data_IF_185451417966
#
_entry.id   IF_185451417966
#
_cell.length_a   1.000
_cell.length_b   1.000
_cell.length_c   1.000
_cell.angle_alpha   90.00
_cell.angle_beta   90.00
_cell.angle_gamma   90.00
#
_symmetry.space_group_name_H-M   'P 1'
#
loop_
_entity.id
_entity.type
_entity.pdbx_description
1 polymer ?
#
# COMPACT_ATOMS: atom_id res chain seq x y z
N UNK A 1 -18.90 18.62 6.71
CA UNK A 1 -17.14 18.65 7.42
C UNK A 1 -16.59 19.62 6.97
N UNK A 2 -15.63 20.27 7.17
CA UNK A 2 -14.35 20.93 6.80
C UNK A 2 -13.14 20.62 6.24
N UNK A 3 -12.82 21.06 5.19
CA UNK A 3 -11.49 20.24 4.37
C UNK A 3 -10.41 19.50 5.49
N UNK A 4 -10.07 18.46 5.05
CA UNK A 4 -8.86 17.45 6.83
C UNK A 4 -7.74 18.15 6.45
N UNK A 5 -7.36 18.86 4.82
CA UNK A 5 -5.94 19.85 4.75
C UNK A 5 -6.33 20.91 5.39
N UNK A 6 -6.62 21.99 5.08
CA UNK A 6 -6.95 23.51 4.95
C UNK A 6 -8.08 23.42 6.14
N UNK A 7 -8.88 23.18 7.04
CA UNK A 7 -9.96 23.41 7.86
C UNK A 7 -10.72 24.98 7.75
N UNK A 8 -10.68 25.16 6.20
CA UNK A 8 -10.99 26.50 6.15
C UNK A 8 -12.26 26.32 5.85
N UNK A 9 -12.05 26.03 4.51
CA UNK A 9 -13.82 25.54 4.03
C UNK A 9 -14.33 24.40 3.89
N UNK A 10 -15.67 24.21 3.21
CA UNK A 10 -16.46 22.76 3.27
C UNK A 10 -15.24 22.12 2.59
N UNK A 11 -14.99 20.33 2.80
CA UNK A 11 -14.85 19.90 2.23
C UNK A 11 -16.10 19.11 0.79
N UNK A 12 -15.61 19.12 -0.46
CA UNK A 12 -16.72 18.95 -1.60
C UNK A 12 -15.90 18.28 -2.88
N UNK A 13 -14.89 17.76 -2.25
CA UNK A 13 -14.40 16.45 -3.25
C UNK A 13 -14.00 15.12 -2.33
N UNK A 14 -13.51 14.26 -2.92
CA UNK A 14 -13.08 12.76 -2.49
C UNK A 14 -11.93 13.05 -1.52
N UNK A 15 -11.43 12.24 -0.76
CA UNK A 15 -10.81 11.85 0.73
C UNK A 15 -10.96 13.20 1.97
N UNK A 16 -12.21 13.83 1.42
CA UNK A 16 -12.76 14.96 2.78
C UNK A 16 -11.84 16.14 2.36
N UNK A 17 -11.87 16.45 0.91
CA UNK A 17 -10.78 17.81 0.76
C UNK A 17 -11.55 19.04 -0.11
N UNK A 18 -11.33 20.38 0.26
CA UNK A 18 -11.98 20.95 -0.83
C UNK A 18 -10.86 20.93 -2.30
N UNK A 19 -11.86 21.68 -3.29
CA UNK A 19 -11.64 21.91 -4.55
C UNK A 19 -10.03 21.87 -4.22
N UNK A 20 -9.29 23.30 -4.01
CA UNK A 20 -7.99 24.21 -3.94
C UNK A 20 -7.30 23.07 -3.24
N UNK A 21 -7.51 22.32 -1.97
CA UNK A 21 -6.76 21.26 -1.97
C UNK A 21 -6.46 20.00 -2.32
N UNK A 22 -8.19 19.63 -3.13
CA UNK A 22 -7.63 18.08 -3.57
C UNK A 22 -7.11 18.28 -5.09
N UNK A 23 -6.47 19.19 -5.91
CA UNK A 23 -6.11 19.37 -7.01
C UNK A 23 -4.66 19.55 -6.67
N UNK A 24 -4.14 19.43 -5.70
CA UNK A 24 -2.48 19.58 -5.19
C UNK A 24 -1.92 18.48 -4.87
N UNK A 25 -1.27 17.74 -5.69
CA UNK A 25 -1.09 16.28 -5.49
C UNK A 25 -0.14 16.12 -4.74
N UNK A 26 0.35 17.25 -3.69
CA UNK A 26 1.47 17.04 -2.66
C UNK A 26 0.33 17.17 -1.36
N UNK A 27 -0.80 17.45 -1.53
CA UNK A 27 -1.94 17.49 -0.98
C UNK A 27 -2.76 16.10 -0.47
N UNK A 28 -3.18 15.95 -1.57
CA UNK A 28 -3.83 15.12 -2.13
C UNK A 28 -3.35 13.25 -1.84
N UNK A 29 -1.96 13.32 -2.02
CA UNK A 29 -1.05 12.18 -1.48
C UNK A 29 -0.97 11.82 -0.42
N UNK A 30 -1.69 13.01 0.83
CA UNK A 30 -0.90 12.40 2.28
C UNK A 30 -2.94 12.13 2.74
N UNK A 31 -3.42 12.24 1.63
CA UNK A 31 -4.79 11.43 2.27
C UNK A 31 -5.47 10.64 1.68
N UNK A 32 -5.81 9.33 2.04
CA UNK A 32 -5.68 7.95 1.74
C UNK A 32 -7.11 7.98 0.98
N UNK A 33 -7.27 7.36 -0.23
CA UNK A 33 -8.81 7.55 -0.52
C UNK A 33 -9.59 6.92 0.24
N UNK A 34 -10.73 7.26 0.63
CA UNK A 34 -11.42 6.22 1.68
C UNK A 34 -12.99 5.78 1.03
N UNK A 35 -12.80 5.64 -0.26
CA UNK A 35 -13.95 4.97 -0.70
C UNK A 35 -14.32 4.09 -0.78
N UNK A 36 -15.43 3.19 -0.54
CA UNK A 36 -16.17 1.95 -0.89
C UNK A 36 -15.80 1.25 -1.48
N UNK A 37 -15.25 1.98 -3.12
CA UNK A 37 -15.29 1.15 -3.87
C UNK A 37 -12.87 1.20 -4.18
N UNK A 38 -12.64 1.50 -3.17
CA UNK A 38 -11.36 1.46 -3.59
C UNK A 38 -11.03 0.59 -3.70
N UNK A 39 -10.42 -0.39 -4.33
CA UNK A 39 -9.71 -2.10 -4.25
C UNK A 39 -8.56 -1.94 -3.26
N UNK A 40 -8.26 -2.52 -2.06
CA UNK A 40 -7.10 -2.48 -1.44
C UNK A 40 -6.64 -3.81 -1.17
N UNK A 41 -7.61 -4.81 -1.12
CA UNK A 41 -7.73 -6.32 -1.02
C UNK A 41 -8.14 -6.56 0.09
N UNK A 42 -8.39 -8.29 0.66
CA UNK A 42 -9.34 -8.19 1.56
C UNK A 42 -8.46 -8.07 3.01
N UNK A 43 -9.15 -7.36 4.02
CA UNK A 43 -8.79 -7.15 4.99
C UNK A 43 -7.87 -5.34 5.18
N UNK A 44 -7.21 -5.09 3.71
CA UNK A 44 -6.35 -4.39 3.94
C UNK A 44 -7.69 -2.44 4.39
N UNK A 45 -7.35 -2.18 5.16
CA UNK A 45 -8.10 -0.94 5.53
C UNK A 45 -7.14 0.27 4.79
N UNK A 46 -7.58 1.42 5.38
CA UNK A 46 -7.22 2.73 4.94
C UNK A 46 -6.01 3.30 5.70
N UNK A 47 -5.51 2.54 6.99
CA UNK A 47 -4.28 2.82 7.73
C UNK A 47 -3.36 1.64 7.04
N UNK A 48 -3.56 1.18 6.29
CA UNK A 48 -2.78 0.14 5.83
C UNK A 48 -2.61 -1.25 7.26
N UNK A 49 -1.88 -2.24 6.96
CA UNK A 49 -1.71 -3.37 7.99
C UNK A 49 -0.66 -3.35 9.00
N UNK A 50 -0.92 -3.70 10.26
CA UNK A 50 0.52 -4.23 10.81
C UNK A 50 1.40 -4.96 10.34
N UNK A 51 2.99 -4.35 10.47
CA UNK A 51 3.68 -4.89 9.93
C UNK A 51 3.93 -6.28 11.04
N UNK A 52 4.08 -7.70 10.28
CA UNK A 52 4.67 -8.69 10.92
C UNK A 52 6.19 -8.44 11.83
N UNK A 53 6.01 -9.20 13.24
CA UNK A 53 6.80 -8.83 13.94
C UNK A 53 8.51 -9.66 13.33
N UNK A 54 7.88 -10.34 12.72
CA UNK A 54 9.11 -11.40 12.74
C UNK A 54 9.31 -11.76 11.14
N UNK A 55 10.34 -11.51 10.70
CA UNK A 55 10.82 -11.55 9.16
C UNK A 55 10.65 -13.33 9.19
N UNK A 56 11.51 -13.52 7.46
CA UNK A 56 10.88 -15.73 7.31
C UNK A 56 12.30 -14.97 6.42
N UNK A 57 13.06 -16.29 6.87
CA UNK A 57 13.78 -16.88 5.85
C UNK A 57 13.38 -17.67 4.30
N UNK A 58 12.15 -17.74 4.50
CA UNK A 58 11.52 -18.77 3.27
C UNK A 58 11.99 -17.99 2.27
N UNK A 59 12.19 -18.87 1.28
CA UNK A 59 12.64 -18.33 -0.43
C UNK A 59 11.33 -17.44 -0.74
N UNK A 60 11.18 -16.28 -1.80
CA UNK A 60 10.19 -16.13 -2.54
C UNK A 60 9.77 -16.81 -3.56
N UNK A 61 8.45 -17.18 -3.79
CA UNK A 61 7.99 -18.77 -4.79
C UNK A 61 7.92 -20.13 -4.30
N UNK A 62 8.06 -20.17 -2.87
CA UNK A 62 8.30 -21.61 -2.28
C UNK A 62 6.94 -21.61 -1.78
N UNK A 63 6.61 -22.93 -1.11
CA UNK A 63 5.46 -23.47 -0.39
C UNK A 63 5.39 -23.01 0.87
N UNK A 64 6.19 -23.06 1.38
CA UNK A 64 6.93 -22.54 2.84
C UNK A 64 7.00 -21.12 2.89
N UNK A 65 7.03 -20.17 1.70
CA UNK A 65 6.42 -19.05 1.94
C UNK A 65 5.51 -18.34 1.57
N UNK A 66 4.15 -19.17 1.04
CA UNK A 66 3.30 -19.02 0.32
C UNK A 66 2.37 -19.54 2.30
N UNK A 67 2.66 -20.35 2.56
CA UNK A 67 2.19 -20.58 4.34
C UNK A 67 1.93 -19.61 4.63
N UNK A 68 3.20 -18.98 5.27
CA UNK A 68 3.52 -17.46 6.14
C UNK A 68 2.61 -16.34 5.57
N UNK A 69 2.42 -16.15 4.03
CA UNK A 69 2.01 -15.57 3.56
C UNK A 69 0.36 -14.78 3.92
N UNK A 70 -0.03 -16.26 3.40
CA UNK A 70 -1.34 -16.56 4.49
C UNK A 70 -1.68 -16.87 5.52
N UNK A 71 -0.90 -17.13 6.84
CA UNK A 71 -1.23 -16.91 7.94
C UNK A 71 -0.88 -15.44 8.38
N UNK A 72 -0.05 -14.51 7.64
CA UNK A 72 0.37 -13.26 7.99
C UNK A 72 -0.94 -12.49 7.81
N UNK A 73 -1.75 -12.78 6.46
CA UNK A 73 -2.79 -12.51 5.84
C UNK A 73 -4.22 -12.70 6.90
N UNK A 74 -4.44 -13.67 7.84
CA UNK A 74 -5.42 -14.64 8.57
C UNK A 74 -5.01 -13.59 9.84
N UNK A 75 -3.67 -13.19 10.26
CA UNK A 75 -4.05 -12.07 11.45
C UNK A 75 -4.13 -10.89 11.16
N UNK A 76 -4.37 -10.19 9.69
CA UNK A 76 -4.39 -8.72 9.26
C UNK A 76 -2.90 -8.14 9.62
N UNK A 77 -2.07 -8.64 9.45
CA UNK A 77 -0.81 -8.12 9.04
C UNK A 77 0.14 -7.96 7.50
N UNK A 78 0.86 -7.24 7.73
CA UNK A 78 1.39 -6.73 6.32
C UNK A 78 2.35 -8.15 5.84
N UNK A 79 1.44 -8.25 4.57
CA UNK A 79 2.31 -9.44 4.05
C UNK A 79 3.90 -10.00 3.84
N UNK A 80 4.75 -8.76 3.58
CA UNK A 80 5.85 -8.87 3.42
C UNK A 80 6.43 -7.94 4.27
N UNK A 81 7.94 -8.71 5.38
CA UNK A 81 8.63 -7.72 5.99
C UNK A 81 9.78 -7.10 5.48
N UNK A 82 10.34 -6.05 5.69
CA UNK A 82 11.36 -5.63 5.12
C UNK A 82 13.06 -6.43 5.16
N UNK A 83 12.78 -7.09 5.97
CA UNK A 83 13.72 -8.04 6.38
C UNK A 83 13.77 -9.34 6.35
N UNK A 84 12.69 -9.96 5.22
CA UNK A 84 12.14 -10.98 4.47
C UNK A 84 13.30 -11.55 3.38
N UNK A 85 13.69 -12.42 3.12
CA UNK A 85 14.77 -13.35 2.82
C UNK A 85 14.25 -12.89 1.46
N UNK A 86 15.16 -12.15 0.25
CA UNK A 86 14.62 -12.61 -1.37
C UNK A 86 15.86 -12.76 -1.92
N UNK A 87 15.11 -13.12 -3.30
CA UNK A 87 16.62 -13.35 -4.40
C UNK A 87 16.80 -12.87 -5.02
N UNK A 88 18.22 -12.11 -4.97
CA UNK A 88 18.62 -11.69 -5.56
C UNK A 88 18.55 -11.94 -7.04
N UNK A 89 17.96 -11.02 -8.18
CA UNK A 89 17.69 -11.50 -9.33
C UNK A 89 19.80 -11.39 -10.17
N UNK A 90 19.75 -12.69 -10.67
CA UNK A 90 21.73 -12.87 -11.14
C UNK A 90 21.40 -11.78 -12.02
N UNK A 91 21.54 -10.77 -12.57
CA UNK A 91 21.96 -10.06 -13.70
C UNK A 91 20.50 -9.27 -14.70
N UNK A 92 19.65 -8.88 -13.87
CA UNK A 92 18.82 -7.92 -14.57
C UNK A 92 19.24 -7.11 -15.31
N UNK A 93 19.86 -7.23 -16.37
CA UNK A 93 20.16 -6.17 -17.76
C UNK A 93 18.85 -6.13 -18.34
N UNK A 94 18.05 -4.64 -17.89
CA UNK A 94 16.98 -4.15 -18.39
C UNK A 94 16.99 -4.85 -19.77
N UNK A 95 16.23 -5.45 -20.56
CA UNK A 95 15.90 -5.30 -21.96
C UNK A 95 15.03 -4.32 -22.12
N UNK A 96 16.07 -3.87 -23.00
CA UNK A 96 15.80 -2.44 -23.62
C UNK A 96 15.05 -1.92 -23.52
N UNK A 97 13.76 -0.94 -22.80
CA UNK A 97 13.14 -0.02 -22.60
C UNK A 97 12.01 -0.45 -24.26
N UNK A 98 10.80 -1.01 -23.87
CA UNK A 98 9.61 -1.38 -25.03
C UNK A 98 9.48 0.13 -25.04
N UNK A 99 10.49 1.01 -26.14
CA UNK A 99 9.73 2.21 -26.64
C UNK A 99 8.55 1.81 -27.52
N UNK A 100 7.61 2.44 -26.72
CA UNK A 100 5.84 2.16 -27.70
C UNK A 100 5.72 3.99 -27.92
#
# INVERSE_FOLDING_TARGET
>A
MLCRSCNRTRANRPRGLCYSCYYKPEVRERFPSTSKFAQRGKGIGVEGLKLSLEPTLALPGTEAKMLILMERLARGEELFHPLDTFIPYPDYSPREAIVA
#
